data_IF_281680439915
#
_entry.id   IF_281680439915
#
_cell.length_a   1.000
_cell.length_b   1.000
_cell.length_c   1.000
_cell.angle_alpha   90.00
_cell.angle_beta   90.00
_cell.angle_gamma   90.00
#
_symmetry.space_group_name_H-M   'P 1'
#
loop_
_entity.id
_entity.type
_entity.pdbx_description
1 polymer ?
#
# COMPACT_ATOMS: atom_id res chain seq x y z
N UNK A 1 -5.51 29.62 6.53
CA UNK A 1 -6.14 28.10 6.67
C UNK A 1 -5.47 27.24 5.58
N UNK A 2 -4.07 27.50 5.69
CA UNK A 2 -3.35 26.72 4.79
C UNK A 2 -3.78 25.08 4.40
N UNK A 3 -4.18 24.64 3.11
CA UNK A 3 -4.07 23.28 2.73
C UNK A 3 -3.15 22.31 2.46
N UNK A 4 -2.99 22.13 3.45
CA UNK A 4 -2.24 20.58 3.95
C UNK A 4 -2.75 19.30 3.13
N UNK A 5 -2.21 19.42 2.25
CA UNK A 5 -2.63 18.21 0.86
C UNK A 5 -1.65 16.74 1.50
N UNK A 6 -2.35 16.07 2.59
CA UNK A 6 -1.92 14.76 2.77
C UNK A 6 -2.13 14.15 1.65
N UNK A 7 -0.92 13.33 0.46
CA UNK A 7 -0.61 12.34 0.08
C UNK A 7 -1.02 11.62 0.53
N UNK A 8 -2.22 10.56 0.36
CA UNK A 8 -2.26 9.03 0.81
C UNK A 8 -1.94 8.49 -0.09
N UNK A 9 -1.28 7.38 0.02
CA UNK A 9 -0.72 6.16 -0.61
C UNK A 9 -1.77 5.04 -0.49
N UNK A 10 -2.68 4.90 -0.05
CA UNK A 10 -3.51 4.20 -0.12
C UNK A 10 -4.22 3.12 -1.33
N UNK A 11 -3.95 1.90 -1.40
CA UNK A 11 -4.00 0.99 -2.13
C UNK A 11 -5.96 0.87 -2.47
N UNK A 12 -6.41 0.03 -3.36
CA UNK A 12 -7.73 -0.06 -3.05
C UNK A 12 -8.22 -1.35 -4.48
N UNK A 13 -9.57 -1.38 -3.94
CA UNK A 13 -10.24 -3.07 -5.04
C UNK A 13 -11.46 -2.80 -5.42
N UNK A 14 -11.58 -2.49 -6.47
CA UNK A 14 -13.22 -2.69 -6.92
C UNK A 14 -14.12 -3.69 -6.33
N UNK A 15 -15.02 -3.09 -6.05
CA UNK A 15 -16.57 -4.45 -5.93
C UNK A 15 -16.74 -4.78 -7.28
N UNK A 16 -16.66 -6.29 -6.77
CA UNK A 16 -17.21 -7.25 -8.55
C UNK A 16 -18.36 -6.78 -9.10
N UNK A 17 -18.89 -5.30 -10.14
CA UNK A 17 -19.75 -5.52 -10.34
C UNK A 17 -19.97 -6.53 -11.39
N UNK A 18 -20.79 -7.17 -10.99
CA UNK A 18 -21.54 -8.18 -11.73
C UNK A 18 -22.15 -8.33 -13.04
N UNK A 19 -21.32 -8.35 -14.23
CA UNK A 19 -22.08 -8.27 -15.42
C UNK A 19 -22.82 -9.79 -15.48
N UNK A 20 -23.68 -9.82 -15.43
CA UNK A 20 -24.67 -10.62 -15.60
C UNK A 20 -24.20 -10.84 -16.97
N UNK A 21 -23.19 -12.28 -17.43
CA UNK A 21 -22.66 -12.22 -19.01
C UNK A 21 -21.62 -13.74 -18.58
N UNK A 22 -22.40 -14.74 -18.43
CA UNK A 22 -22.15 -16.09 -18.01
C UNK A 22 -20.67 -16.32 -18.78
N UNK A 23 -19.36 -16.05 -17.57
CA UNK A 23 -18.10 -17.08 -17.83
C UNK A 23 -17.97 -17.50 -16.34
N UNK A 24 -18.56 -18.08 -15.74
CA UNK A 24 -18.19 -19.02 -14.84
C UNK A 24 -16.25 -19.30 -14.46
N UNK A 25 -15.60 -18.70 -14.01
CA UNK A 25 -14.71 -18.78 -14.15
C UNK A 25 -14.20 -19.68 -12.54
N UNK A 26 -14.93 -20.86 -12.25
CA UNK A 26 -14.85 -22.02 -11.56
C UNK A 26 -13.52 -21.68 -10.92
N UNK A 27 -13.11 -20.47 -9.89
CA UNK A 27 -11.95 -21.02 -9.46
C UNK A 27 -11.81 -21.78 -8.77
N UNK A 28 -10.60 -23.13 -9.18
CA UNK A 28 -10.05 -24.58 -8.62
C UNK A 28 -10.05 -24.31 -7.21
N UNK A 29 -10.62 -25.18 -6.20
CA UNK A 29 -10.27 -25.22 -4.81
C UNK A 29 -8.99 -25.57 -4.62
N UNK A 30 -7.76 -25.79 -5.83
CA UNK A 30 -6.67 -25.97 -5.41
C UNK A 30 -6.14 -24.75 -5.39
N UNK A 31 -6.49 -23.22 -5.73
CA UNK A 31 -5.59 -21.87 -6.03
C UNK A 31 -6.52 -20.89 -4.63
N UNK A 32 -7.95 -21.88 -3.74
CA UNK A 32 -7.64 -21.46 -2.53
C UNK A 32 -6.86 -22.00 -1.41
N UNK A 33 -6.90 -23.13 -1.81
CA UNK A 33 -5.82 -24.09 -0.91
C UNK A 33 -4.46 -23.72 -0.90
N UNK A 34 -3.99 -23.41 -2.19
CA UNK A 34 -2.90 -23.14 -2.52
C UNK A 34 -2.48 -21.18 -1.56
N UNK A 35 -3.45 -20.48 -2.17
CA UNK A 35 -3.20 -18.98 -1.12
C UNK A 35 -3.41 -19.43 0.48
N UNK A 36 -4.21 -20.25 0.83
CA UNK A 36 -4.04 -20.84 2.28
C UNK A 36 -2.97 -21.08 2.78
N UNK A 37 -2.22 -22.01 2.16
CA UNK A 37 -1.05 -22.61 2.54
C UNK A 37 0.14 -21.93 2.50
N UNK A 38 0.33 -21.43 1.12
CA UNK A 38 1.10 -20.38 0.99
C UNK A 38 1.45 -19.30 2.24
N UNK A 39 0.06 -18.95 2.89
CA UNK A 39 0.00 -17.54 3.96
C UNK A 39 0.46 -18.30 5.30
N UNK A 40 0.31 -19.49 5.45
CA UNK A 40 0.91 -20.62 6.61
C UNK A 40 2.15 -20.81 6.74
N UNK A 41 2.82 -20.78 5.52
CA UNK A 41 4.27 -20.85 5.52
C UNK A 41 4.75 -19.70 5.63
N UNK A 42 4.50 -18.40 5.52
CA UNK A 42 4.92 -17.18 5.45
C UNK A 42 5.67 -17.15 3.97
N UNK A 43 5.19 -17.57 3.20
CA UNK A 43 5.78 -17.65 2.09
C UNK A 43 4.12 -17.15 1.11
N UNK A 44 3.73 -15.77 1.49
CA UNK A 44 2.62 -15.08 0.86
C UNK A 44 3.45 -14.82 -0.46
N UNK A 45 2.93 -15.13 -1.78
CA UNK A 45 3.89 -15.39 -3.00
C UNK A 45 4.35 -13.89 -2.93
N UNK A 46 5.19 -13.23 -2.79
CA UNK A 46 5.55 -11.92 -2.98
C UNK A 46 6.53 -11.42 -4.02
N UNK A 47 5.67 -12.18 -4.96
CA UNK A 47 6.07 -11.95 -6.32
C UNK A 47 4.25 -11.85 -6.93
N UNK A 48 3.60 -11.57 -6.63
CA UNK A 48 2.17 -10.97 -6.47
C UNK A 48 1.72 -9.93 -6.68
N UNK A 49 1.36 -9.45 -7.33
CA UNK A 49 0.91 -8.28 -7.72
C UNK A 49 -0.84 -7.73 -6.71
N UNK A 50 -0.90 -7.03 -5.42
CA UNK A 50 -2.42 -7.06 -4.87
C UNK A 50 -3.25 -7.46 -5.78
N UNK A 51 -3.81 -8.13 -5.34
CA UNK A 51 -5.29 -8.70 -6.28
C UNK A 51 -6.22 -7.43 -6.49
N UNK A 52 -6.07 -6.37 -5.82
CA UNK A 52 -7.16 -5.41 -6.17
C UNK A 52 -6.68 -4.22 -7.19
N UNK A 53 -5.31 -4.10 -7.71
CA UNK A 53 -4.57 -3.60 -8.97
C UNK A 53 -5.02 -4.47 -9.87
N UNK A 54 -5.24 -3.20 -11.04
CA UNK A 54 -6.04 -3.31 -12.28
C UNK A 54 -5.07 -4.42 -12.73
N UNK A 55 -3.85 -4.13 -12.27
CA UNK A 55 -2.75 -5.19 -13.28
C UNK A 55 -2.77 -6.62 -12.42
N UNK A 56 -3.28 -6.58 -11.44
CA UNK A 56 -3.30 -7.76 -10.87
C UNK A 56 -3.39 -9.18 -11.70
N UNK A 57 -3.36 -9.30 -12.94
CA UNK A 57 -3.18 -10.42 -13.53
C UNK A 57 -1.99 -10.80 -14.31
N UNK A 58 -0.91 -9.28 -14.67
CA UNK A 58 -0.02 -9.68 -15.01
C UNK A 58 1.27 -10.19 -14.34
N UNK A 59 2.63 -10.58 -14.81
CA UNK A 59 3.47 -11.23 -14.44
C UNK A 59 4.44 -10.07 -13.94
N UNK A 60 4.89 -10.11 -12.65
CA UNK A 60 5.41 -8.91 -11.98
C UNK A 60 6.99 -9.04 -12.83
N UNK A 61 7.53 -9.91 -12.95
CA UNK A 61 8.80 -10.45 -13.69
C UNK A 61 8.97 -9.82 -14.98
N UNK A 62 8.12 -9.82 -16.10
CA UNK A 62 7.53 -9.10 -16.80
C UNK A 62 7.34 -7.51 -16.77
N UNK A 63 6.92 -7.32 -15.98
CA UNK A 63 6.31 -6.08 -15.42
C UNK A 63 7.12 -5.21 -14.92
N UNK A 64 8.49 -5.71 -15.07
CA UNK A 64 9.52 -4.58 -14.55
C UNK A 64 10.39 -4.15 -15.82
N UNK A 65 10.67 -4.61 -16.87
CA UNK A 65 10.92 -4.11 -18.13
C UNK A 65 10.02 -2.62 -18.51
N UNK A 66 10.48 -1.36 -18.46
CA UNK A 66 9.60 -0.40 -19.20
C UNK A 66 9.43 -0.78 -20.81
N UNK A 67 10.22 -1.58 -21.43
CA UNK A 67 10.08 -2.14 -22.77
C UNK A 67 9.24 -3.00 -22.91
N UNK A 68 8.64 -3.72 -21.35
CA UNK A 68 7.46 -5.08 -22.09
C UNK A 68 6.30 -4.48 -22.04
N UNK A 69 5.39 -5.30 -22.56
CA UNK A 69 3.59 -4.87 -22.36
C UNK A 69 3.02 -4.90 -21.09
N UNK A 70 3.97 -5.84 -20.21
CA UNK A 70 3.45 -6.27 -18.88
C UNK A 70 3.63 -4.83 -18.12
N UNK A 71 4.47 -4.00 -18.37
CA UNK A 71 4.43 -2.92 -17.54
C UNK A 71 3.75 -1.71 -16.91
N UNK A 72 3.46 -1.24 -16.00
CA UNK A 72 2.76 -0.11 -15.94
C UNK A 72 3.19 0.79 -14.70
N UNK A 73 2.72 2.29 -14.72
CA UNK A 73 3.04 3.36 -13.89
C UNK A 73 1.63 4.06 -13.91
N UNK A 74 0.67 3.36 -13.34
CA UNK A 74 -0.48 3.85 -13.51
C UNK A 74 -0.90 4.75 -12.05
N UNK A 75 -1.98 5.69 -12.11
CA UNK A 75 -2.65 6.72 -11.46
C UNK A 75 -3.82 6.73 -11.59
N UNK A 76 -5.11 6.07 -10.19
CA UNK A 76 -5.86 5.87 -10.33
C UNK A 76 -6.74 6.61 -9.26
N UNK A 77 -7.47 7.50 -9.80
CA UNK A 77 -8.49 8.01 -8.57
C UNK A 77 -9.46 7.30 -7.63
N UNK A 78 -9.58 7.85 -6.89
CA UNK A 78 -9.99 6.82 -5.71
C UNK A 78 -11.28 7.05 -5.25
N UNK A 79 -12.42 5.82 -5.67
CA UNK A 79 -13.81 6.43 -5.92
C UNK A 79 -14.05 7.25 -4.64
N UNK A 80 -14.98 8.10 -4.93
CA UNK A 80 -15.52 8.73 -4.07
C UNK A 80 -16.22 8.41 -2.28
N UNK A 81 -16.40 6.93 -2.56
CA UNK A 81 -17.44 6.62 -1.39
C UNK A 81 -16.35 6.28 -0.15
N UNK A 82 -15.15 5.84 -0.73
CA UNK A 82 -13.73 5.57 0.25
C UNK A 82 -13.07 7.08 0.95
N UNK A 83 -13.72 8.21 0.46
CA UNK A 83 -13.33 9.51 1.25
C UNK A 83 -13.78 9.35 2.71
N UNK A 84 -14.74 8.68 2.99
CA UNK A 84 -15.54 8.56 4.02
C UNK A 84 -14.62 7.64 4.98
N UNK A 85 -14.25 6.57 4.72
CA UNK A 85 -13.29 5.09 5.04
C UNK A 85 -11.81 6.27 5.67
N UNK A 86 -11.25 6.64 4.59
CA UNK A 86 -9.99 7.40 4.65
C UNK A 86 -10.03 8.24 4.89
N UNK A 87 -11.29 9.64 5.47
CA UNK A 87 -11.44 10.88 6.32
C UNK A 87 -11.53 10.28 7.85
N UNK A 88 -11.91 8.64 8.02
CA UNK A 88 -11.89 8.37 9.06
C UNK A 88 -10.65 8.20 9.76
N UNK A 89 -10.39 7.12 9.04
CA UNK A 89 -8.98 6.89 9.26
C UNK A 89 -7.68 8.43 9.19
N UNK A 90 -8.05 9.54 8.77
CA UNK A 90 -7.36 10.34 9.39
C UNK A 90 -7.46 11.22 10.19
N UNK A 91 -8.75 11.21 10.96
CA UNK A 91 -9.42 11.52 11.90
C UNK A 91 -9.02 10.85 13.03
N UNK A 92 -9.01 9.40 13.22
CA UNK A 92 -8.53 9.04 14.09
C UNK A 92 -6.73 9.13 13.78
N UNK A 93 -6.24 8.76 13.03
CA UNK A 93 -4.71 9.10 13.72
C UNK A 93 -3.88 10.85 13.66
N UNK A 94 -5.03 11.42 13.34
CA UNK A 94 -4.54 12.95 13.80
C UNK A 94 -4.86 13.46 15.15
N UNK A 95 -3.84 13.12 15.91
CA UNK A 95 -3.62 13.69 17.77
C UNK A 95 -3.71 14.81 17.94
N UNK A 96 -3.96 15.75 16.75
CA UNK A 96 -4.01 17.43 16.57
C UNK A 96 -5.30 18.39 16.71
N UNK A 97 -5.81 17.93 17.76
CA UNK A 97 -7.11 18.16 18.04
C UNK A 97 -7.46 20.18 17.36
N UNK A 98 -6.56 20.74 17.33
CA UNK A 98 -6.57 21.91 16.81
C UNK A 98 -6.43 22.42 15.35
N UNK A 99 -5.87 20.82 15.15
CA UNK A 99 -5.88 21.02 13.09
C UNK A 99 -7.12 19.86 12.64
N UNK A 100 -7.60 20.21 11.98
CA UNK A 100 -8.96 19.69 11.12
C UNK A 100 -8.69 19.85 9.60
N UNK A 101 -7.57 18.44 9.28
CA UNK A 101 -7.59 18.04 8.16
C UNK A 101 -9.07 17.62 7.40
N UNK A 102 -9.34 17.77 5.82
CA UNK A 102 -10.07 17.45 5.22
C UNK A 102 -9.22 16.72 4.03
N UNK A 103 -9.64 15.35 3.35
CA UNK A 103 -9.51 14.82 2.58
C UNK A 103 -10.05 15.49 0.99
N UNK A 104 -9.60 16.23 0.26
CA UNK A 104 -9.90 16.62 -0.88
C UNK A 104 -9.91 16.12 -2.42
N UNK A 105 -9.30 15.59 -2.19
CA UNK A 105 -8.37 14.40 -3.65
C UNK A 105 -7.86 13.49 -2.79
N UNK A 106 -7.74 12.08 -3.56
CA UNK A 106 -7.01 10.26 -2.60
C UNK A 106 -6.53 9.80 -4.43
N UNK A 107 -6.03 9.13 -4.64
CA UNK A 107 -5.11 8.29 -5.34
C UNK A 107 -4.32 7.46 -5.33
N UNK A 108 -4.83 6.28 -6.01
CA UNK A 108 -3.80 4.86 -5.89
C UNK A 108 -2.56 5.38 -6.99
N UNK A 109 -1.03 4.47 -6.51
CA UNK A 109 -0.32 4.57 -7.50
C UNK A 109 -0.12 3.14 -7.42
N UNK A 110 0.09 2.63 -9.32
CA UNK A 110 0.48 1.31 -9.58
C UNK A 110 1.64 1.42 -10.46
N UNK A 111 2.78 1.37 -9.80
CA UNK A 111 3.69 1.18 -10.36
C UNK A 111 4.80 -0.48 -10.19
N UNK A 112 4.66 -0.55 -11.37
CA UNK A 112 5.45 -2.35 -11.67
C UNK A 112 6.96 -2.68 -10.64
N UNK A 113 7.95 -1.17 -11.30
CA UNK A 113 9.37 -1.31 -11.07
C UNK A 113 9.45 -1.04 -9.51
N UNK A 114 8.46 -0.03 -8.96
CA UNK A 114 8.70 -0.12 -7.46
C UNK A 114 7.60 -0.99 -6.71
N UNK A 115 7.15 -1.52 -6.70
CA UNK A 115 6.76 -2.53 -6.26
C UNK A 115 7.52 -4.26 -6.34
N UNK A 116 8.16 -4.32 -7.05
CA UNK A 116 8.83 -5.11 -7.43
C UNK A 116 10.41 -5.20 -6.57
N UNK A 117 11.22 -3.33 -6.26
CA UNK A 117 11.71 -3.26 -5.87
C UNK A 117 11.34 -3.25 -4.64
N UNK A 118 10.46 -2.96 -4.33
CA UNK A 118 9.31 -2.87 -2.49
C UNK A 118 9.58 -4.49 -2.16
N UNK A 119 9.03 -5.42 -2.75
CA UNK A 119 9.44 -6.81 -2.27
C UNK A 119 10.53 -7.52 -2.18
N UNK A 120 12.14 -7.26 -3.54
CA UNK A 120 13.00 -7.67 -3.27
C UNK A 120 13.48 -7.20 -1.76
N UNK A 121 13.23 -5.90 -1.07
CA UNK A 121 13.68 -5.51 -0.12
C UNK A 121 12.84 -5.69 1.19
N UNK A 122 11.63 -6.07 0.82
CA UNK A 122 10.80 -7.11 2.17
C UNK A 122 11.50 -8.70 1.85
N UNK A 123 11.55 -9.07 1.13
CA UNK A 123 12.64 -10.46 1.52
C UNK A 123 14.09 -10.19 1.81
N UNK A 124 14.67 -9.39 1.32
CA UNK A 124 15.64 -9.31 2.54
C UNK A 124 16.04 -8.94 3.68
N UNK A 125 14.60 -7.85 3.88
CA UNK A 125 14.78 -7.57 5.77
C UNK A 125 14.47 -9.28 5.81
N UNK A 126 13.60 -9.50 5.84
CA UNK A 126 12.75 -10.87 6.47
C UNK A 126 14.18 -12.04 6.38
N UNK A 127 15.02 -12.30 5.53
CA UNK A 127 15.97 -12.83 5.66
C UNK A 127 16.91 -12.30 6.60
N UNK A 128 17.44 -11.26 6.15
CA UNK A 128 18.17 -10.68 7.88
C UNK A 128 18.06 -10.73 8.93
N UNK A 129 16.51 -10.05 9.02
CA UNK A 129 16.06 -10.24 10.72
C UNK A 129 15.78 -11.06 11.50
N UNK A 130 15.72 -12.43 10.63
CA UNK A 130 15.40 -13.72 11.62
C UNK A 130 14.17 -13.42 12.70
N UNK A 131 13.66 -14.48 13.78
CA UNK A 131 13.05 -14.62 14.64
C UNK A 131 12.83 -12.98 15.72
N UNK A 132 11.93 -11.99 14.64
CA UNK A 132 11.95 -10.69 15.78
C UNK A 132 10.73 -10.67 15.98
N UNK A 133 10.35 -10.74 17.47
CA UNK A 133 9.03 -10.25 18.16
C UNK A 133 8.92 -8.80 18.49
N UNK A 134 7.82 -7.83 17.82
CA UNK A 134 7.78 -6.85 18.47
C UNK A 134 7.75 -7.24 20.05
N UNK A 135 8.45 -6.07 20.14
CA UNK A 135 8.54 -6.26 21.74
C UNK A 135 8.73 -4.57 22.35
N UNK A 136 7.18 -4.23 22.80
CA UNK A 136 6.82 -3.15 23.04
C UNK A 136 5.43 -2.31 22.84
N UNK A 137 5.26 -1.53 23.86
CA UNK A 137 3.93 -0.43 23.19
C UNK A 137 4.20 0.50 22.77
N UNK A 138 3.32 0.90 21.27
CA UNK A 138 3.83 2.13 20.62
C UNK A 138 4.40 1.78 19.60
N UNK A 139 3.50 0.35 18.69
CA UNK A 139 3.65 0.75 17.32
C UNK A 139 2.91 1.78 16.26
N UNK A 140 3.12 1.75 15.09
CA UNK A 140 2.51 2.92 14.23
C UNK A 140 0.52 2.77 14.67
N UNK A 141 0.19 3.54 15.38
CA UNK A 141 -1.06 3.70 15.68
C UNK A 141 -2.71 3.26 13.83
N UNK A 142 -1.97 3.24 13.36
CA UNK A 142 -2.38 3.45 11.76
C UNK A 142 -2.87 1.62 11.64
N UNK A 143 -2.46 1.11 12.01
CA UNK A 143 -2.74 -0.84 12.12
C UNK A 143 -3.76 -0.80 13.43
N UNK A 144 -4.08 0.03 14.57
CA UNK A 144 -4.58 -0.23 15.72
C UNK A 144 -5.91 -0.13 14.87
N UNK A 145 -6.12 1.72 14.32
CA UNK A 145 -7.36 1.80 13.35
C UNK A 145 -7.74 1.00 12.77
N UNK A 146 -6.95 0.69 11.88
CA UNK A 146 -7.51 -0.16 10.35
C UNK A 146 -8.85 -1.51 10.75
N UNK A 147 -8.74 -2.17 11.78
CA UNK A 147 -9.50 -3.14 12.33
C UNK A 147 -11.22 -2.40 12.94
N UNK A 148 -10.98 -1.25 13.16
CA UNK A 148 -11.54 -0.24 13.86
C UNK A 148 -12.53 0.34 12.53
N UNK A 149 -12.54 0.60 11.37
CA UNK A 149 -12.53 0.79 10.51
C UNK A 149 -13.66 0.10 8.96
N UNK A 150 -14.87 -0.05 9.05
CA UNK A 150 -15.19 -1.44 8.25
C UNK A 150 -14.95 -0.06 6.67
N UNK A 151 -15.01 -1.33 5.67
CA UNK A 151 -14.15 -0.89 4.47
C UNK A 151 -13.41 -0.54 3.99
N UNK A 152 -12.34 -0.84 5.21
CA UNK A 152 -11.16 -0.26 4.89
C UNK A 152 -9.98 -0.99 4.34
N UNK A 153 -10.77 -2.71 4.58
CA UNK A 153 -10.19 -4.13 3.84
C UNK A 153 -9.79 -4.11 2.48
N UNK A 154 -10.79 -3.21 1.87
CA UNK A 154 -10.88 -3.21 0.40
C UNK A 154 -9.40 -2.23 -0.42
N UNK A 155 -9.12 -1.43 0.96
CA UNK A 155 -8.10 -0.56 0.64
C UNK A 155 -6.75 -0.81 1.07
N UNK A 156 -6.58 -2.22 1.44
CA UNK A 156 -5.18 -2.43 2.37
C UNK A 156 -5.14 -4.17 2.20
N UNK A 157 -3.47 -4.25 1.29
CA UNK A 157 -2.93 -5.30 2.04
C UNK A 157 -3.02 -5.57 2.78
N UNK A 158 -2.90 -7.49 3.08
CA UNK A 158 -2.41 -7.79 4.08
C UNK A 158 -0.86 -7.70 4.23
N UNK A 159 -0.64 -6.83 5.54
CA UNK A 159 0.64 -6.79 5.90
C UNK A 159 1.48 -7.73 6.59
N UNK A 160 3.23 -8.15 6.43
CA UNK A 160 3.54 -9.07 7.08
C UNK A 160 4.15 -8.58 8.24
N UNK A 161 3.65 -9.18 9.45
CA UNK A 161 4.29 -8.94 11.11
C UNK A 161 5.30 -8.98 11.10
N UNK A 162 5.89 -9.66 10.39
CA UNK A 162 7.28 -10.79 10.94
C UNK A 162 8.15 -9.65 10.47
N UNK A 163 8.44 -8.48 9.47
CA UNK A 163 8.93 -7.98 9.26
C UNK A 163 9.00 -6.50 9.23
N UNK A 164 7.75 -6.13 10.33
CA UNK A 164 7.10 -5.29 10.64
C UNK A 164 6.74 -4.33 9.65
N UNK A 165 6.03 -4.66 8.69
CA UNK A 165 4.53 -4.20 7.60
C UNK A 165 4.24 -3.22 8.25
N UNK A 166 4.34 -1.72 8.06
CA UNK A 166 3.03 -0.93 8.60
C UNK A 166 2.45 0.19 7.60
N UNK A 167 1.64 0.83 7.53
CA UNK A 167 1.03 2.17 6.75
C UNK A 167 1.74 3.36 7.52
N UNK A 168 2.25 4.25 6.63
CA UNK A 168 2.70 5.50 7.51
C UNK A 168 1.96 6.68 6.72
N UNK A 169 1.87 7.80 7.26
CA UNK A 169 1.45 8.54 6.64
C UNK A 169 2.99 9.71 6.46
N UNK A 170 3.07 9.77 5.07
CA UNK A 170 4.52 11.09 4.95
C UNK A 170 3.45 12.73 3.92
N UNK A 171 4.01 13.39 4.78
CA UNK A 171 3.64 15.05 4.70
C UNK A 171 4.81 15.42 3.67
N UNK A 172 4.63 15.62 2.87
CA UNK A 172 5.36 16.59 1.99
C UNK A 172 4.52 17.91 0.88
N UNK A 173 5.60 18.25 -0.07
CA UNK A 173 5.01 19.04 -1.00
C UNK A 173 4.14 18.34 -2.50
N UNK A 174 3.31 18.97 -3.07
CA UNK A 174 2.99 18.51 -4.35
C UNK A 174 3.91 18.03 -5.11
N UNK A 175 4.77 18.53 -5.63
CA UNK A 175 6.09 18.36 -6.63
C UNK A 175 6.49 17.09 -6.09
N UNK A 176 7.14 17.02 -4.55
CA UNK A 176 7.82 16.30 -4.24
C UNK A 176 6.83 14.83 -4.38
N UNK A 177 5.55 14.96 -3.95
CA UNK A 177 4.51 13.36 -4.28
C UNK A 177 4.57 13.01 -5.43
N UNK A 178 4.55 14.17 -6.36
CA UNK A 178 4.81 13.67 -7.89
C UNK A 178 5.96 12.96 -8.52
N UNK A 179 7.27 13.54 -8.03
CA UNK A 179 8.14 12.93 -8.26
C UNK A 179 8.33 11.40 -7.48
N UNK A 180 8.00 11.13 -6.30
CA UNK A 180 7.86 10.25 -5.12
C UNK A 180 7.41 9.17 -6.16
N UNK A 181 6.16 8.87 -6.75
CA UNK A 181 5.05 8.59 -7.40
C UNK A 181 5.93 7.86 -8.63
N UNK A 182 6.69 8.73 -9.12
CA UNK A 182 7.14 8.20 -10.53
C UNK A 182 8.58 7.41 -10.16
N UNK A 183 9.42 8.38 -8.89
CA UNK A 183 11.10 7.16 -8.88
C UNK A 183 11.08 6.30 -7.39
N UNK A 184 9.96 6.72 -6.76
CA UNK A 184 10.12 6.10 -5.17
C UNK A 184 10.44 7.24 -4.38
N UNK A 185 11.40 6.46 -2.83
CA UNK A 185 11.37 7.83 -2.28
C UNK A 185 13.00 7.23 -2.01
N UNK A 186 13.56 8.51 -2.32
CA UNK A 186 15.28 8.55 -2.82
C UNK A 186 15.86 9.24 -0.98
N UNK A 187 16.49 7.89 -0.28
CA UNK A 187 17.08 7.89 0.80
C UNK A 187 18.52 8.76 0.62
N UNK A 188 18.74 9.45 1.79
CA UNK A 188 20.52 10.39 1.30
C UNK A 188 20.03 11.83 0.63
N UNK A 189 19.24 11.82 0.27
CA UNK A 189 19.46 12.92 -0.72
C UNK A 189 18.88 14.34 0.37
N UNK A 190 19.62 15.50 0.65
CA UNK A 190 19.70 16.10 1.65
C UNK A 190 18.13 16.33 1.77
N UNK A 191 17.46 16.60 2.66
CA UNK A 191 15.65 16.82 2.72
C UNK A 191 16.04 17.93 3.91
N UNK A 192 15.10 19.25 3.64
CA UNK A 192 14.39 19.36 4.47
C UNK A 192 13.83 19.62 5.76
N UNK A 193 13.39 18.16 6.12
CA UNK A 193 12.71 17.66 7.15
C UNK A 193 13.21 16.84 7.66
N UNK A 194 12.83 16.15 9.17
CA UNK A 194 13.58 14.81 9.71
C UNK A 194 15.16 14.88 10.24
N UNK A 195 15.52 16.05 10.02
CA UNK A 195 17.12 15.65 10.13
C UNK A 195 17.37 15.24 11.81
N UNK A 196 16.67 15.11 13.05
CA UNK A 196 16.46 14.91 14.29
C UNK A 196 17.29 13.67 14.40
N UNK A 197 16.99 11.98 13.55
CA UNK A 197 16.90 11.28 13.49
C UNK A 197 17.94 10.79 12.51
N UNK A 198 18.76 11.54 11.96
CA UNK A 198 19.46 11.52 10.75
C UNK A 198 19.28 11.45 9.64
N UNK A 199 19.97 11.22 8.50
CA UNK A 199 19.27 11.68 7.22
C UNK A 199 19.13 10.55 7.05
N UNK A 200 17.26 10.65 6.24
CA UNK A 200 16.43 9.48 6.05
C UNK A 200 16.24 9.71 4.19
#
# INVERSE_FOLDING_TARGET
RELCRVGMNLCWRPPIVGCEGGVSHERSFVDEVKLRLSSVLGWRGREAIPLYWENAHRDIKQAVDRSAPEFFDDTFPVAPHHFVTLQELLDKTNQNEDLRLRIIRAARIEHSGLWAAYQEKAALVSRRRGVCKSVGRGGPSTLDHFAEIPGLESLTQDLDPSINEAYLWHGTSPQTALHIAKTGFNVGCPSAAGKRFGAG
#
